data_IF_002287639071
#
_entry.id   IF_002287639071
#
_cell.length_a   1.000
_cell.length_b   1.000
_cell.length_c   1.000
_cell.angle_alpha   90.00
_cell.angle_beta   90.00
_cell.angle_gamma   90.00
#
_symmetry.space_group_name_H-M   'P 1'
#
loop_
_entity.id
_entity.type
_entity.pdbx_description
1 polymer ?
#
# COMPACT_ATOMS: atom_id res chain seq x y z
N UNK A 1 -19.49 11.11 -7.50
CA UNK A 1 -19.55 10.04 -6.82
C UNK A 1 -18.14 9.16 -5.85
N UNK A 2 -17.20 9.39 -6.83
CA UNK A 2 -16.11 8.62 -5.39
C UNK A 2 -15.39 10.51 -5.07
N UNK A 3 -16.39 10.37 -3.42
CA UNK A 3 -15.28 11.74 -3.13
C UNK A 3 -14.23 11.71 -2.30
N UNK A 4 -13.97 12.83 -1.97
CA UNK A 4 -12.36 12.84 -1.17
C UNK A 4 -12.98 12.57 0.29
N UNK A 5 -13.50 12.19 0.80
CA UNK A 5 -14.32 11.45 1.64
C UNK A 5 -14.44 9.78 1.57
N UNK A 6 -13.41 9.08 1.93
CA UNK A 6 -13.81 7.63 1.86
C UNK A 6 -12.58 7.00 2.53
N UNK A 7 -13.02 5.45 3.58
CA UNK A 7 -12.29 4.85 4.34
C UNK A 7 -11.36 4.47 4.07
N UNK A 8 -10.68 4.58 2.55
CA UNK A 8 -9.32 3.85 2.03
C UNK A 8 -7.98 4.13 3.37
N UNK A 9 -8.01 4.76 4.10
CA UNK A 9 -7.39 5.19 5.56
C UNK A 9 -7.65 4.59 6.28
N UNK A 10 -8.56 3.65 6.79
CA UNK A 10 -8.90 3.20 7.75
C UNK A 10 -8.58 1.33 7.05
N UNK A 11 -8.86 1.23 5.98
CA UNK A 11 -8.66 -0.36 5.31
C UNK A 11 -7.03 -0.64 5.35
N UNK A 12 -6.11 0.38 5.00
CA UNK A 12 -5.22 0.30 4.69
C UNK A 12 -4.47 0.08 6.14
N UNK A 13 -5.04 0.82 7.35
CA UNK A 13 -4.63 0.25 8.42
C UNK A 13 -4.96 -0.96 8.71
N UNK A 14 -6.06 -1.93 8.60
CA UNK A 14 -6.75 -2.58 8.63
C UNK A 14 -5.83 -3.55 7.94
N UNK A 15 -5.57 -3.43 6.90
CA UNK A 15 -4.56 -4.48 6.32
C UNK A 15 -2.82 -4.57 6.73
N UNK A 16 -2.40 -3.58 7.33
CA UNK A 16 -1.35 -3.79 8.03
C UNK A 16 -1.56 -4.57 9.31
N UNK A 17 -2.14 -4.21 9.96
CA UNK A 17 -2.79 -4.90 11.27
C UNK A 17 -3.23 -6.23 10.95
N UNK A 18 -3.86 -6.43 10.08
CA UNK A 18 -3.71 -8.07 9.66
C UNK A 18 -2.25 -8.82 8.70
N UNK A 19 -1.63 -8.32 8.62
CA UNK A 19 -0.07 -8.41 8.45
C UNK A 19 0.76 -8.32 9.66
N UNK A 20 0.51 -8.35 10.62
CA UNK A 20 1.09 -7.74 11.52
C UNK A 20 0.58 -9.66 12.41
N UNK A 21 -0.97 -9.54 12.60
CA UNK A 21 -1.46 -10.43 12.98
C UNK A 21 -1.19 -11.74 12.64
N UNK A 22 -1.36 -11.96 11.26
CA UNK A 22 -0.77 -13.28 10.50
C UNK A 22 0.51 -13.15 10.68
N UNK A 23 1.46 -12.57 10.94
CA UNK A 23 2.91 -12.86 11.04
C UNK A 23 3.28 -13.51 12.61
N UNK A 24 2.16 -12.86 13.05
CA UNK A 24 2.56 -13.55 14.72
C UNK A 24 2.84 -15.15 14.96
N UNK A 25 1.99 -15.63 14.04
CA UNK A 25 2.02 -17.29 14.29
C UNK A 25 3.28 -17.74 13.50
N UNK A 26 3.65 -17.30 12.43
CA UNK A 26 5.15 -17.81 12.35
C UNK A 26 6.08 -17.84 12.92
N UNK A 27 6.25 -16.47 13.55
CA UNK A 27 7.35 -15.62 14.06
C UNK A 27 7.53 -15.87 15.23
N UNK A 28 6.46 -15.81 16.13
CA UNK A 28 6.39 -16.72 17.24
C UNK A 28 6.23 -17.84 17.62
N UNK A 29 5.54 -18.69 17.03
CA UNK A 29 5.09 -19.96 17.31
C UNK A 29 5.13 -21.00 16.29
N UNK A 30 6.09 -20.80 15.00
CA UNK A 30 6.80 -21.53 14.22
C UNK A 30 4.93 -22.30 13.19
N UNK A 31 4.33 -21.92 13.04
CA UNK A 31 3.17 -22.28 12.69
C UNK A 31 2.77 -21.37 11.40
N UNK A 32 1.88 -22.34 10.34
CA UNK A 32 1.88 -21.21 9.57
C UNK A 32 0.51 -19.74 9.79
N UNK A 33 0.82 -18.89 8.73
CA UNK A 33 0.01 -17.41 8.65
C UNK A 33 -1.09 -17.93 9.32
N UNK A 34 -1.51 -16.70 10.42
CA UNK A 34 -3.48 -16.69 10.56
C UNK A 34 -3.97 -17.11 9.81
N UNK A 35 -4.84 -17.55 9.68
CA UNK A 35 -6.02 -18.17 8.49
C UNK A 35 -5.84 -19.06 7.53
N UNK A 36 -4.54 -19.61 7.61
CA UNK A 36 -4.80 -20.53 6.16
C UNK A 36 -5.14 -21.64 6.59
N UNK A 37 -5.33 -22.48 7.57
CA UNK A 37 -6.02 -23.16 8.06
C UNK A 37 -7.89 -22.93 7.73
N UNK A 38 -8.13 -22.01 7.92
CA UNK A 38 -9.31 -21.37 7.45
C UNK A 38 -9.83 -21.62 5.75
N UNK A 39 -8.87 -20.74 5.18
CA UNK A 39 -8.45 -21.06 3.39
C UNK A 39 -8.49 -22.52 3.50
N UNK A 40 -7.55 -23.36 3.72
CA UNK A 40 -7.17 -24.40 3.54
C UNK A 40 -6.44 -24.69 2.50
N UNK A 41 -5.18 -23.58 2.88
CA UNK A 41 -3.76 -23.23 2.29
C UNK A 41 -3.51 -22.58 1.51
N UNK A 42 -5.24 -22.24 0.77
CA UNK A 42 -5.50 -21.50 -0.72
C UNK A 42 -4.81 -20.12 0.04
N UNK A 43 -4.79 -19.41 0.67
CA UNK A 43 -4.58 -17.89 1.17
C UNK A 43 -4.14 -17.65 3.01
N UNK A 44 -4.17 -16.51 3.25
CA UNK A 44 -4.21 -16.61 4.16
C UNK A 44 -3.87 -14.94 4.42
N UNK A 45 -4.66 -14.26 6.29
CA UNK A 45 -4.92 -13.21 6.57
C UNK A 45 -3.91 -12.35 6.00
N UNK A 46 -2.58 -12.30 5.96
CA UNK A 46 -1.28 -11.40 5.62
C UNK A 46 -1.53 -11.51 3.78
N UNK A 47 -1.87 -12.25 3.66
CA UNK A 47 -1.25 -12.31 1.67
C UNK A 47 -3.07 -11.44 1.62
N UNK A 48 -4.22 -11.65 1.90
CA UNK A 48 -5.54 -10.91 1.84
C UNK A 48 -5.45 -9.03 2.26
N UNK A 49 -4.45 -9.06 3.29
CA UNK A 49 -3.95 -7.48 3.53
C UNK A 49 -2.85 -7.29 2.51
N UNK A 50 -2.07 -7.89 1.91
CA UNK A 50 -1.14 -7.53 0.89
C UNK A 50 -1.82 -7.28 -0.57
N UNK A 51 -2.97 -8.34 -0.71
CA UNK A 51 -3.62 -8.43 -2.08
C UNK A 51 -4.60 -6.35 -1.71
N UNK A 52 -4.93 -6.36 -0.45
CA UNK A 52 -6.13 -5.67 -0.39
C UNK A 52 -5.10 -3.66 -0.68
N UNK A 53 -4.01 -3.95 -0.11
CA UNK A 53 -2.76 -2.78 -0.41
C UNK A 53 -2.94 -2.58 -2.38
N UNK A 54 -2.77 -3.90 -2.90
CA UNK A 54 -2.66 -3.50 -3.93
C UNK A 54 -4.13 -3.25 -4.90
N UNK A 55 -5.06 -3.74 -4.37
CA UNK A 55 -6.36 -3.39 -5.01
C UNK A 55 -6.35 -1.63 -4.65
N UNK A 56 -5.84 -1.08 -3.54
CA UNK A 56 -6.09 0.00 -3.47
C UNK A 56 -5.11 0.74 -3.80
N UNK A 57 -4.33 0.68 -4.16
CA UNK A 57 -3.03 1.23 -4.63
C UNK A 57 -3.25 1.07 -6.41
N UNK A 58 -3.48 0.45 -7.02
CA UNK A 58 -4.33 0.03 -8.50
C UNK A 58 -5.05 1.34 -8.68
N UNK A 59 -5.71 1.38 -7.58
CA UNK A 59 -7.03 2.34 -8.33
C UNK A 59 -6.53 3.86 -8.34
N UNK A 60 -5.67 4.07 -6.56
CA UNK A 60 -5.09 5.52 -6.41
C UNK A 60 -4.05 5.84 -7.11
N UNK A 61 -3.08 4.92 -7.62
CA UNK A 61 -1.73 5.33 -8.56
C UNK A 61 -2.65 5.45 -9.44
N UNK A 62 -3.26 4.46 -10.32
CA UNK A 62 -4.23 4.67 -11.82
C UNK A 62 -4.62 6.36 -11.97
N UNK A 63 -5.40 6.37 -10.84
CA UNK A 63 -6.05 7.55 -10.77
C UNK A 63 -4.87 8.99 -10.50
N UNK A 64 -3.21 9.33 -9.99
CA UNK A 64 -2.88 9.82 -10.11
C UNK A 64 -2.11 10.07 -11.20
N UNK A 65 -1.69 9.31 -11.93
CA UNK A 65 -0.85 9.04 -13.12
C UNK A 65 -1.59 9.02 -14.25
N UNK A 66 -2.78 9.64 -14.42
CA UNK A 66 -4.13 10.07 -15.36
C UNK A 66 -4.31 11.78 -14.74
N UNK A 67 -3.79 12.17 -13.74
CA UNK A 67 -3.54 13.55 -13.31
C UNK A 67 -2.75 14.16 -13.60
N UNK A 68 -0.99 13.92 -12.82
CA UNK A 68 0.43 14.27 -13.07
C UNK A 68 0.93 13.97 -14.21
N UNK A 69 1.96 14.65 -14.13
CA UNK A 69 3.35 14.70 -15.47
C UNK A 69 3.87 13.75 -14.73
N UNK A 70 4.60 12.74 -15.55
CA UNK A 70 5.59 12.02 -15.19
C UNK A 70 6.38 11.85 -14.42
N UNK A 71 7.51 13.02 -14.53
CA UNK A 71 8.46 13.36 -13.17
C UNK A 71 7.50 13.50 -11.96
N UNK A 72 6.74 14.59 -11.77
CA UNK A 72 5.82 14.73 -10.56
C UNK A 72 5.22 13.71 -9.77
N UNK A 73 4.94 12.60 -11.47
CA UNK A 73 4.22 11.21 -10.32
C UNK A 73 5.12 10.85 -9.90
N UNK A 74 6.59 10.07 -10.49
CA UNK A 74 8.06 9.86 -9.66
C UNK A 74 8.11 10.25 -8.76
N UNK A 75 8.62 11.60 -8.41
CA UNK A 75 8.77 12.20 -7.49
C UNK A 75 8.03 12.06 -6.17
N UNK A 76 6.31 12.08 -6.63
CA UNK A 76 5.25 11.89 -5.59
C UNK A 76 5.62 10.31 -5.10
N UNK A 77 5.80 8.90 -5.71
CA UNK A 77 5.63 8.02 -5.46
C UNK A 77 7.42 7.45 -4.49
N UNK A 78 8.49 8.41 -5.44
CA UNK A 78 9.37 8.50 -4.46
C UNK A 78 9.61 8.98 -3.11
N UNK A 79 9.14 10.00 -2.59
CA UNK A 79 8.65 10.58 -1.57
C UNK A 79 8.03 9.33 -0.38
N UNK A 80 6.85 8.78 -1.23
CA UNK A 80 6.22 7.98 -0.70
C UNK A 80 6.87 6.50 0.12
N UNK A 81 8.01 6.31 -0.53
CA UNK A 81 8.36 4.68 -0.39
C UNK A 81 10.02 4.84 0.58
N UNK A 82 10.81 5.70 -0.11
CA UNK A 82 11.93 5.94 0.02
C UNK A 82 12.33 6.37 1.69
N UNK A 83 12.15 7.38 1.51
CA UNK A 83 12.32 7.77 3.14
C UNK A 83 11.87 7.10 4.32
N UNK A 84 10.56 6.40 4.42
CA UNK A 84 10.37 5.37 5.31
C UNK A 84 11.30 4.36 5.17
N UNK A 85 11.19 3.89 4.15
CA UNK A 85 12.05 2.55 3.89
C UNK A 85 13.25 2.72 4.28
N UNK A 86 14.28 3.51 4.21
CA UNK A 86 15.43 4.05 4.53
C UNK A 86 15.50 4.34 5.94
N UNK A 87 14.45 5.00 6.60
CA UNK A 87 14.57 5.15 7.93
C UNK A 87 14.82 3.40 8.27
N UNK A 88 13.53 2.76 8.19
CA UNK A 88 12.96 1.52 8.88
C UNK A 88 14.45 0.58 8.75
N UNK A 89 14.87 0.60 7.06
CA UNK A 89 16.97 0.07 7.21
C UNK A 89 17.89 0.07 8.13
N UNK A 90 17.93 1.77 8.19
CA UNK A 90 18.98 2.03 9.66
C UNK A 90 18.38 1.81 10.73
N UNK A 91 16.78 1.56 11.23
CA UNK A 91 16.73 1.17 13.04
C UNK A 91 16.76 -0.45 12.26
N UNK A 92 16.28 -1.08 11.68
CA UNK A 92 16.88 -2.95 11.39
C UNK A 92 18.45 -2.89 11.53
N UNK A 93 19.37 -2.02 11.35
CA UNK A 93 20.77 -2.35 10.93
C UNK A 93 21.56 -1.60 12.26
N UNK A 94 20.57 -0.58 13.04
CA UNK A 94 21.47 0.11 13.86
C UNK A 94 21.16 -0.31 15.50
N UNK A 95 19.93 -0.62 15.38
CA UNK A 95 19.08 -0.71 16.34
C UNK A 95 18.84 -2.13 16.65
N UNK A 96 18.25 -2.89 16.04
CA UNK A 96 17.11 -4.02 16.10
C UNK A 96 18.47 -5.28 16.27
N UNK A 97 19.97 -5.11 15.18
CA UNK A 97 20.35 -6.28 14.72
C UNK A 97 21.46 -6.26 16.02
N UNK A 98 21.97 -4.63 16.38
CA UNK A 98 22.72 -5.11 18.13
C UNK A 98 22.12 -5.45 18.99
N UNK A 99 20.52 -4.96 19.37
CA UNK A 99 19.62 -5.53 20.40
C UNK A 99 19.42 -7.17 20.05
N UNK A 100 19.72 -7.49 18.87
CA UNK A 100 19.35 -9.20 19.01
C UNK A 100 20.89 -9.60 19.03
N UNK A 101 22.04 -9.32 18.76
CA UNK A 101 23.26 -9.84 19.22
C UNK A 101 23.32 -9.81 20.81
N UNK A 102 23.40 -9.02 21.15
CA UNK A 102 23.53 -8.66 22.75
C UNK A 102 22.66 -9.53 23.05
N UNK A 103 21.51 -9.33 23.12
CA UNK A 103 20.58 -10.61 23.62
C UNK A 103 21.02 -12.51 23.35
N UNK A 104 21.69 -12.73 22.20
CA UNK A 104 22.24 -13.58 21.26
C UNK A 104 23.59 -14.21 22.24
N UNK A 105 24.07 -13.04 22.80
CA UNK A 105 25.44 -12.99 23.30
C UNK A 105 26.76 -12.90 22.37
N UNK A 106 27.06 -12.41 21.26
CA UNK A 106 27.17 -12.42 20.55
C UNK A 106 28.14 -11.48 20.17
N UNK A 107 29.57 -11.25 19.87
CA UNK A 107 30.29 -10.05 19.64
C UNK A 107 30.19 -9.33 18.33
N UNK A 108 30.30 -7.91 18.34
CA UNK A 108 29.63 -6.97 17.18
C UNK A 108 30.26 -7.29 16.20
N UNK A 109 31.68 -7.65 16.01
CA UNK A 109 32.32 -8.42 14.61
C UNK A 109 30.99 -9.55 13.98
N UNK A 110 30.37 -10.27 14.83
CA UNK A 110 29.14 -11.04 14.62
C UNK A 110 28.33 -10.76 13.27
N UNK A 111 27.88 -9.30 13.19
CA UNK A 111 26.93 -8.80 12.35
C UNK A 111 27.52 -7.55 11.63
N UNK A 112 28.39 -7.01 12.10
CA UNK A 112 28.98 -5.75 11.76
C UNK A 112 30.76 -5.91 10.79
N UNK A 113 30.91 -7.27 10.65
CA UNK A 113 32.02 -7.78 10.16
C UNK A 113 31.64 -8.92 8.94
N UNK A 114 32.70 -8.96 7.62
CA UNK A 114 32.33 -10.24 6.53
C UNK A 114 31.47 -10.22 5.65
N UNK A 115 31.22 -10.93 5.48
CA UNK A 115 30.11 -11.47 4.21
C UNK A 115 28.87 -11.26 4.79
N UNK A 116 27.82 -10.37 4.27
CA UNK A 116 26.37 -10.48 5.45
C UNK A 116 26.28 -9.52 6.38
N UNK A 117 27.50 -9.16 6.81
CA UNK A 117 27.43 -7.38 7.74
C UNK A 117 26.25 -6.45 7.22
N UNK A 118 26.50 -5.97 7.82
CA UNK A 118 24.92 -4.69 8.27
C UNK A 118 24.85 -3.83 6.81
N UNK A 119 26.24 -3.00 6.79
CA UNK A 119 26.87 -2.20 5.52
C UNK A 119 26.28 -3.54 4.41
N UNK A 120 26.55 -4.05 3.76
CA UNK A 120 25.73 -5.46 2.81
C UNK A 120 24.45 -5.32 2.85
N UNK A 121 23.90 -5.17 3.98
CA UNK A 121 22.66 -5.14 4.35
C UNK A 121 21.90 -3.40 3.74
N UNK A 122 22.53 -2.76 4.37
CA UNK A 122 21.98 -1.95 4.08
C UNK A 122 22.59 -1.48 2.53
N UNK A 123 23.56 -1.44 1.51
CA UNK A 123 23.82 -1.45 0.13
C UNK A 123 23.06 -2.25 -0.48
N UNK A 124 22.56 -3.74 -0.35
CA UNK A 124 21.92 -4.55 -1.49
C UNK A 124 20.28 -3.93 -1.01
N UNK A 125 19.52 -3.63 -0.13
CA UNK A 125 18.53 -3.25 0.13
C UNK A 125 17.51 -1.73 0.04
N UNK A 126 18.87 -1.11 0.20
CA UNK A 126 18.57 0.99 -0.08
C UNK A 126 17.99 0.89 -1.73
N UNK A 127 17.97 0.24 -2.34
CA UNK A 127 16.87 0.62 -3.67
C UNK A 127 15.98 0.11 -3.79
N UNK A 128 15.53 -0.94 -2.44
CA UNK A 128 13.91 -1.42 -2.31
C UNK A 128 14.21 -2.51 -2.94
N UNK A 129 15.64 -3.47 -3.44
CA UNK A 129 15.29 -4.81 -3.93
C UNK A 129 15.20 -6.08 -3.05
N UNK A 130 15.25 -5.91 -1.54
CA UNK A 130 15.39 -6.27 -0.99
C UNK A 130 15.80 -8.40 -1.31
N UNK A 131 17.30 -7.45 -1.56
CA UNK A 131 18.47 -8.54 -1.81
C UNK A 131 19.18 -9.80 -0.79
N UNK A 132 19.34 -8.72 0.34
CA UNK A 132 19.72 -9.38 1.74
C UNK A 132 18.52 -9.09 3.05
N UNK A 133 18.65 -10.36 3.00
CA UNK A 133 17.55 -10.72 4.18
C UNK A 133 18.14 -11.21 5.57
N UNK A 134 19.48 -11.94 5.82
CA UNK A 134 19.91 -12.11 7.14
C UNK A 134 21.52 -11.29 7.27
N UNK A 135 21.33 -10.77 8.48
CA UNK A 135 22.55 -9.66 9.24
C UNK A 135 23.49 -10.99 9.36
N UNK A 136 24.59 -11.10 9.41
CA UNK A 136 25.21 -12.12 10.23
C UNK A 136 24.70 -13.44 10.46
N UNK A 137 25.46 -13.99 11.45
CA UNK A 137 24.98 -15.27 12.34
C UNK A 137 24.19 -15.01 13.15
N UNK A 138 22.99 -13.68 13.37
CA UNK A 138 21.72 -13.47 14.10
C UNK A 138 20.68 -14.05 13.86
N UNK A 139 19.77 -14.05 14.92
CA UNK A 139 18.54 -15.15 14.38
C UNK A 139 18.65 -16.34 14.02
N UNK A 140 19.24 -16.54 14.93
CA UNK A 140 19.57 -18.44 14.42
C UNK A 140 18.27 -19.31 15.43
N UNK A 141 18.16 -18.68 17.14
CA UNK A 141 17.64 -19.31 17.79
C UNK A 141 16.41 -18.73 18.04
N UNK A 142 15.10 -18.81 16.97
CA UNK A 142 13.94 -18.34 16.95
C UNK A 142 13.26 -19.24 16.44
N UNK A 143 12.18 -19.23 15.89
CA UNK A 143 11.01 -19.63 15.51
C UNK A 143 11.14 -19.55 14.11
N UNK A 144 10.83 -18.44 13.35
CA UNK A 144 10.98 -17.80 12.13
C UNK A 144 12.47 -17.58 12.11
N UNK A 145 13.61 -18.13 11.76
CA UNK A 145 14.88 -17.87 11.20
C UNK A 145 15.48 -16.82 10.68
N UNK A 146 16.47 -15.92 11.12
CA UNK A 146 17.55 -15.43 9.72
C UNK A 146 16.85 -14.91 9.30
N UNK A 147 15.69 -14.17 8.69
CA UNK A 147 15.04 -13.24 7.86
C UNK A 147 14.83 -12.05 8.97
N UNK A 148 15.56 -10.84 8.67
CA UNK A 148 15.09 -9.77 10.07
C UNK A 148 13.69 -9.15 9.46
N UNK A 149 13.75 -8.53 8.39
CA UNK A 149 12.01 -8.29 7.77
C UNK A 149 11.71 -9.12 6.82
N UNK A 150 11.14 -9.64 6.72
CA UNK A 150 10.15 -10.46 5.73
C UNK A 150 9.43 -9.90 4.96
N UNK A 151 8.85 -8.73 5.37
CA UNK A 151 7.27 -8.15 4.93
C UNK A 151 7.83 -7.22 3.75
N UNK A 152 9.28 -7.04 3.43
CA UNK A 152 10.05 -5.48 2.39
C UNK A 152 10.14 -6.23 1.05
N UNK A 153 9.63 -7.78 1.36
CA UNK A 153 9.49 -8.25 -0.73
C UNK A 153 8.48 -7.79 -1.17
N UNK A 154 7.08 -7.20 -0.99
CA UNK A 154 6.35 -6.42 -1.84
C UNK A 154 6.68 -5.66 -2.25
N UNK A 155 7.71 -4.76 -1.63
CA UNK A 155 8.19 -2.99 -2.21
C UNK A 155 8.32 -3.27 -3.31
N UNK A 156 8.89 -3.77 -3.78
CA UNK A 156 9.78 -4.01 -5.24
C UNK A 156 8.13 -4.50 -6.53
N UNK A 157 7.45 -4.95 -6.04
CA UNK A 157 6.39 -5.37 -6.69
C UNK A 157 5.82 -4.20 -7.19
N UNK A 158 5.61 -3.12 -5.78
CA UNK A 158 4.90 -2.25 -5.86
C UNK A 158 5.43 -0.71 -6.91
N UNK A 159 6.48 -1.07 -6.50
CA UNK A 159 7.45 0.09 -7.38
C UNK A 159 7.27 -0.46 -9.12
N UNK A 160 7.28 -1.43 -9.12
CA UNK A 160 7.53 -2.51 -10.67
C UNK A 160 5.52 -1.84 -10.96
N UNK A 161 4.56 -2.10 -10.41
CA UNK A 161 3.36 -1.64 -10.96
C UNK A 161 3.23 -0.02 -11.25
N UNK A 162 4.13 1.14 -10.68
CA UNK A 162 4.33 2.46 -10.31
C UNK A 162 5.08 2.15 -12.00
N UNK A 163 5.71 1.88 -12.30
CA UNK A 163 6.71 1.95 -13.39
C UNK A 163 5.57 1.37 -14.38
N UNK A 164 5.01 0.32 -14.38
CA UNK A 164 3.63 -0.21 -15.43
C UNK A 164 3.16 0.97 -15.74
N UNK A 165 2.41 1.74 -14.06
CA UNK A 165 1.20 2.84 -14.71
C UNK A 165 2.47 3.94 -15.61
N UNK A 166 3.40 4.30 -14.76
CA UNK A 166 3.94 5.48 -16.39
C UNK A 166 4.76 4.86 -17.33
N UNK A 167 4.68 4.02 -17.50
CA UNK A 167 4.86 3.39 -19.34
C UNK A 167 3.40 3.53 -19.86
N UNK A 168 2.44 3.15 -19.38
CA UNK A 168 0.89 3.99 -19.92
C UNK A 168 0.61 4.73 -20.00
N UNK A 169 1.11 5.69 -18.95
CA UNK A 169 0.66 7.34 -18.90
C UNK A 169 1.76 8.27 -19.97
N UNK A 170 2.85 8.01 -19.77
CA UNK A 170 4.06 8.31 -20.98
C UNK A 170 3.38 8.22 -22.00
N UNK A 171 3.20 6.55 -22.83
CA UNK A 171 3.36 6.57 -24.05
C UNK A 171 1.87 6.72 -25.02
N UNK A 172 1.31 7.67 -24.11
CA UNK A 172 -0.28 7.97 -24.72
C UNK A 172 -0.91 7.49 -24.85
N UNK A 173 -0.69 5.73 -24.23
CA UNK A 173 -1.37 4.47 -24.48
C UNK A 173 -2.98 5.23 -23.64
N UNK A 174 -2.76 5.58 -22.31
CA UNK A 174 -3.92 6.20 -21.62
C UNK A 174 -5.52 6.19 -22.52
N UNK A 175 -5.29 6.66 -23.72
CA UNK A 175 -6.64 6.65 -24.40
C UNK A 175 -7.45 5.56 -24.59
N UNK A 176 -6.39 4.10 -24.85
CA UNK A 176 -6.85 2.79 -25.05
C UNK A 176 -6.52 1.99 -23.60
N UNK A 177 -6.14 2.37 -22.37
CA UNK A 177 -5.60 1.94 -20.99
C UNK A 177 -6.58 1.36 -20.69
N UNK A 178 -7.83 1.65 -21.11
CA UNK A 178 -9.25 1.11 -20.57
C UNK A 178 -9.61 -0.91 -20.99
N UNK A 179 -8.64 -0.83 -22.35
CA UNK A 179 -8.71 -1.71 -23.21
C UNK A 179 -7.11 -2.85 -22.78
N UNK A 180 -6.21 -1.91 -22.79
CA UNK A 180 -5.29 -2.75 -22.56
C UNK A 180 -5.12 -2.98 -21.01
N UNK A 181 -5.21 -2.36 -19.86
CA UNK A 181 -5.85 -3.55 -18.65
C UNK A 181 -6.65 -4.03 -17.99
N UNK A 182 -7.74 -4.27 -19.26
CA UNK A 182 -8.76 -5.18 -19.54
C UNK A 182 -8.36 -6.29 -19.83
N UNK A 183 -7.40 -6.26 -20.98
CA UNK A 183 -6.71 -7.48 -21.39
C UNK A 183 -5.79 -7.89 -20.43
N UNK A 184 -4.93 -7.19 -19.81
CA UNK A 184 -3.89 -7.72 -18.88
C UNK A 184 -4.99 -8.27 -17.80
N UNK A 185 -5.64 -7.66 -17.17
CA UNK A 185 -6.73 -8.42 -16.47
C UNK A 185 -7.07 -9.65 -16.41
N UNK A 186 -7.73 -9.99 -17.32
CA UNK A 186 -7.66 -11.06 -18.33
C UNK A 186 -7.05 -12.02 -18.36
N UNK A 187 -6.11 -11.72 -19.16
CA UNK A 187 -5.02 -12.77 -19.10
C UNK A 187 -4.13 -13.51 -17.88
N UNK A 188 -3.84 -11.97 -17.06
CA UNK A 188 -3.43 -12.65 -15.53
C UNK A 188 -4.55 -13.89 -14.78
N UNK A 189 -6.08 -13.13 -14.73
CA UNK A 189 -6.69 -14.50 -14.61
C UNK A 189 -7.11 -15.57 -15.28
N UNK A 190 -6.49 -15.42 -16.28
CA UNK A 190 -6.39 -16.73 -17.30
C UNK A 190 -5.32 -17.41 -16.82
N UNK A 191 -4.43 -16.71 -16.72
CA UNK A 191 -3.18 -17.62 -16.35
C UNK A 191 -3.21 -18.18 -14.62
N UNK A 192 -3.54 -17.21 -13.31
CA UNK A 192 -3.95 -17.82 -12.39
C UNK A 192 -5.01 -18.90 -12.00
N UNK A 193 -6.10 -18.95 -13.23
CA UNK A 193 -7.08 -20.06 -13.59
C UNK A 193 -6.77 -21.52 -13.73
N UNK A 194 -5.53 -21.11 -15.01
CA UNK A 194 -4.75 -22.08 -15.20
C UNK A 194 -4.25 -22.97 -14.48
N UNK A 195 -3.58 -22.22 -13.87
CA UNK A 195 -2.21 -22.61 -12.73
C UNK A 195 -3.50 -23.55 -11.78
N UNK A 196 -4.48 -22.85 -11.29
CA UNK A 196 -5.31 -23.25 -10.38
C UNK A 196 -6.00 -24.72 -10.66
N UNK A 197 -6.30 -24.97 -11.78
CA UNK A 197 -6.83 -25.86 -12.49
C UNK A 197 -6.06 -27.40 -12.40
N UNK A 198 -4.30 -27.21 -11.90
CA UNK A 198 -3.41 -28.29 -11.68
C UNK A 198 -3.62 -28.53 -10.34
N UNK A 199 -4.39 -28.27 -9.54
CA UNK A 199 -4.83 -28.12 -8.26
C UNK A 199 -5.99 -29.30 -7.88
N UNK A 200 -5.79 -30.21 -6.84
CA UNK A 200 -6.75 -30.81 -6.79
C UNK A 200 -7.87 -30.11 -5.74
N UNK A 201 -9.15 -30.15 -6.21
CA UNK A 201 -10.39 -29.39 -5.60
C UNK A 201 -10.45 -27.62 -6.01
N UNK A 202 -9.21 -27.31 -7.10
CA UNK A 202 -8.72 -26.36 -6.97
C UNK A 202 -8.37 -25.16 -6.22
N UNK A 203 -7.53 -25.81 -4.69
CA UNK A 203 -6.84 -25.52 -3.99
C UNK A 203 -5.50 -24.70 -3.88
N UNK A 204 -5.56 -24.60 -5.05
CA UNK A 204 -4.33 -23.76 -5.20
C UNK A 204 -3.48 -22.30 -4.10
N UNK A 205 -2.74 -22.24 -4.07
CA UNK A 205 -2.03 -21.34 -3.07
C UNK A 205 -1.98 -20.43 -3.83
N UNK A 206 -1.73 -18.95 -3.06
CA UNK A 206 -2.10 -17.72 -3.88
C UNK A 206 -0.76 -17.03 -4.29
N UNK A 207 -0.06 -17.92 -3.93
CA UNK A 207 2.03 -17.14 -3.82
C UNK A 207 2.38 -18.58 -4.84
N UNK A 208 1.93 -19.52 -5.45
CA UNK A 208 2.99 -20.70 -5.97
C UNK A 208 2.81 -20.31 -7.84
N UNK A 209 2.77 -19.53 -8.03
CA UNK A 209 2.41 -19.24 -9.17
C UNK A 209 3.04 -18.96 -10.33
N UNK A 210 3.79 -20.27 -11.04
CA UNK A 210 4.80 -20.43 -11.98
C UNK A 210 6.07 -20.22 -11.22
N UNK A 211 7.11 -21.19 -11.70
CA UNK A 211 8.23 -21.45 -10.83
C UNK A 211 9.40 -21.20 -11.58
N UNK A 212 9.49 -20.29 -10.92
CA UNK A 212 11.16 -19.36 -11.70
C UNK A 212 11.07 -17.62 -11.16
N UNK A 213 12.22 -17.36 -11.55
CA UNK A 213 13.03 -16.32 -11.05
C UNK A 213 13.24 -15.23 -12.30
N UNK A 214 13.18 -14.26 -12.52
CA UNK A 214 13.54 -12.87 -13.28
C UNK A 214 14.07 -11.56 -12.46
N UNK A 215 15.63 -11.92 -12.88
CA UNK A 215 16.50 -10.56 -12.50
C UNK A 215 16.16 -9.32 -13.67
N UNK A 216 15.18 -8.19 -13.23
CA UNK A 216 15.23 -7.13 -13.57
C UNK A 216 16.24 -5.88 -13.68
N UNK A 217 16.89 -5.44 -14.32
CA UNK A 217 17.90 -4.40 -14.05
C UNK A 217 17.08 -3.62 -13.13
N UNK A 218 18.31 -2.56 -12.22
CA UNK A 218 17.91 -1.92 -10.70
C UNK A 218 16.71 -2.75 -10.25
N UNK A 219 16.17 -3.36 -10.09
CA UNK A 219 15.15 -4.13 -9.38
C UNK A 219 15.51 -5.57 -9.05
N UNK A 220 16.67 -5.85 -9.12
CA UNK A 220 16.93 -7.01 -9.11
C UNK A 220 16.29 -8.51 -9.14
N UNK A 221 16.54 -9.66 -8.56
CA UNK A 221 15.37 -10.46 -8.50
C UNK A 221 13.98 -10.86 -8.06
N UNK A 222 13.33 -10.98 -9.07
CA UNK A 222 11.37 -11.00 -9.02
C UNK A 222 11.06 -12.78 -8.59
N UNK A 223 10.76 -13.10 -7.42
CA UNK A 223 10.31 -14.78 -7.62
C UNK A 223 9.01 -14.49 -8.30
N UNK A 224 8.73 -15.01 -10.03
CA UNK A 224 7.35 -14.87 -10.70
C UNK A 224 6.18 -15.58 -10.07
N UNK A 225 6.36 -16.46 -9.07
CA UNK A 225 5.21 -17.08 -8.20
C UNK A 225 4.24 -16.07 -7.36
N UNK A 226 4.48 -14.50 -7.40
CA UNK A 226 3.80 -13.45 -6.77
C UNK A 226 3.30 -12.70 -7.49
N UNK A 227 3.98 -12.58 -9.00
CA UNK A 227 3.57 -11.52 -9.87
C UNK A 227 2.11 -11.70 -10.71
N UNK A 228 1.81 -12.61 -10.77
CA UNK A 228 0.32 -13.12 -11.41
C UNK A 228 -0.82 -12.61 -10.04
N UNK A 229 -0.92 -13.12 -8.81
CA UNK A 229 -2.34 -12.40 -8.20
C UNK A 229 -1.81 -11.01 -7.57
N UNK A 230 -0.58 -10.46 -7.79
CA UNK A 230 -0.57 -8.88 -7.13
C UNK A 230 -0.92 -8.17 -8.27
N UNK A 231 -0.20 -8.42 -8.92
CA UNK A 231 -0.72 -7.42 -10.73
C UNK A 231 -2.21 -7.40 -10.83
N UNK A 232 -2.63 -8.76 -10.77
CA UNK A 232 -4.08 -9.09 -10.75
C UNK A 232 -4.99 -8.22 -10.43
N UNK A 233 -4.59 -8.12 -8.97
CA UNK A 233 -5.36 -7.60 -7.97
C UNK A 233 -5.15 -5.78 -7.62
N UNK A 234 -4.01 -5.68 -8.42
CA UNK A 234 -3.17 -4.12 -8.59
C UNK A 234 -4.72 -3.91 -9.90
N UNK A 235 -4.55 -4.51 -10.80
CA UNK A 235 -5.50 -4.30 -12.62
C UNK A 235 -6.97 -4.46 -12.20
N UNK A 236 -7.38 -4.90 -11.30
CA UNK A 236 -8.75 -4.73 -10.61
C UNK A 236 -8.69 -3.13 -10.21
N UNK A 237 -8.24 -2.92 -9.55
CA UNK A 237 -7.86 -1.55 -8.65
C UNK A 237 -8.15 -0.64 -9.94
N UNK A 238 -7.15 -0.90 -10.68
CA UNK A 238 -7.05 0.07 -11.79
C UNK A 238 -8.06 -0.01 -12.28
N UNK A 239 -8.66 -0.93 -12.78
CA UNK A 239 -10.03 -0.99 -13.69
C UNK A 239 -11.29 -0.33 -12.99
N UNK A 240 -11.53 -0.40 -11.53
CA UNK A 240 -12.14 0.34 -11.21
C UNK A 240 -12.14 1.93 -11.03
N UNK A 241 -10.74 2.19 -11.52
CA UNK A 241 -10.60 3.69 -11.75
C UNK A 241 -11.14 3.94 -13.16
N UNK A 242 -10.53 3.16 -13.46
CA UNK A 242 -10.88 3.77 -15.35
C UNK A 242 -12.59 3.40 -16.20
N UNK A 243 -13.22 2.69 -15.11
CA UNK A 243 -14.53 2.32 -15.36
C UNK A 243 -15.25 2.88 -14.19
N UNK A 244 -15.02 3.87 -13.21
CA UNK A 244 -15.51 4.46 -12.29
C UNK A 244 -16.84 4.41 -12.53
N UNK A 245 -16.87 5.25 -13.51
CA UNK A 245 -18.66 5.45 -13.85
C UNK A 245 -19.28 4.53 -14.28
N UNK A 246 -18.83 3.10 -14.75
CA UNK A 246 -19.69 2.57 -15.49
C UNK A 246 -19.87 0.86 -14.42
N UNK A 247 -18.79 1.14 -13.10
CA UNK A 247 -18.65 0.07 -11.97
C UNK A 247 -19.87 0.22 -11.31
N UNK A 248 -20.71 -0.31 -10.97
CA UNK A 248 -22.07 -0.65 -9.98
C UNK A 248 -21.50 -1.02 -8.82
N UNK A 249 -21.47 -0.10 -7.43
CA UNK A 249 -21.21 -0.40 -6.47
C UNK A 249 -22.54 -0.20 -5.28
N UNK A 250 -23.19 -1.21 -5.83
CA UNK A 250 -24.36 -1.59 -4.74
C UNK A 250 -24.52 -2.88 -3.55
N UNK A 251 -25.05 -2.52 -2.47
CA UNK A 251 -25.29 -3.19 -1.59
C UNK A 251 -25.64 -5.32 -1.95
N UNK A 252 -26.54 -5.29 -3.15
CA UNK A 252 -26.24 -6.94 -3.51
C UNK A 252 -25.36 -7.55 -4.11
N UNK A 253 -24.54 -6.49 -4.66
CA UNK A 253 -23.60 -7.15 -5.63
C UNK A 253 -22.03 -7.54 -4.63
N UNK A 254 -21.80 -6.64 -3.23
CA UNK A 254 -21.08 -6.77 -2.43
C UNK A 254 -21.55 -8.02 -1.33
N UNK A 255 -23.07 -8.57 -1.38
CA UNK A 255 -23.10 -9.57 -0.57
C UNK A 255 -22.53 -10.93 -1.63
N UNK A 256 -23.10 -10.17 -2.94
CA UNK A 256 -22.60 -11.43 -3.15
C UNK A 256 -21.04 -12.47 -4.07
N UNK A 257 -20.36 -10.95 -3.46
CA UNK A 257 -18.82 -10.42 -3.68
C UNK A 257 -18.67 -11.09 -1.92
N UNK A 258 -19.42 -11.28 -1.32
CA UNK A 258 -18.67 -11.81 0.35
C UNK A 258 -19.12 -13.26 0.51
N UNK A 259 -20.55 -13.81 -0.01
CA UNK A 259 -21.13 -14.95 -0.17
C UNK A 259 -19.66 -16.00 -1.14
N UNK A 260 -19.03 -15.67 -2.22
CA UNK A 260 -18.46 -15.86 -3.07
C UNK A 260 -17.11 -16.36 -2.50
N UNK A 261 -16.42 -14.87 -1.62
CA UNK A 261 -15.61 -15.12 -0.81
C UNK A 261 -15.49 -16.28 0.02
N UNK A 262 -16.47 -16.50 0.71
CA UNK A 262 -16.45 -17.31 1.69
C UNK A 262 -16.31 -18.72 1.56
N UNK A 263 -17.42 -18.69 0.44
CA UNK A 263 -17.60 -20.18 -0.61
C UNK A 263 -16.36 -20.77 -0.88
N UNK A 264 -15.79 -19.95 -1.75
CA UNK A 264 -14.61 -20.19 -1.81
C UNK A 264 -13.26 -20.52 -1.40
N UNK A 265 -13.19 -19.66 0.05
CA UNK A 265 -12.04 -19.86 1.06
C UNK A 265 -12.74 -21.27 1.16
N UNK A 266 -13.44 -21.96 1.07
CA UNK A 266 -13.85 -23.82 1.70
C UNK A 266 -13.98 -24.53 0.83
N UNK A 267 -14.40 -24.19 -0.10
CA UNK A 267 -15.13 -25.03 -1.52
C UNK A 267 -13.49 -25.33 -2.75
N UNK A 268 -12.78 -24.08 -2.16
CA UNK A 268 -11.94 -24.16 -3.60
C UNK A 268 -12.33 -22.76 -4.49
N UNK A 269 -11.31 -22.89 -5.57
CA UNK A 269 -10.87 -21.30 -6.36
C UNK A 269 -11.10 -20.05 -6.03
N UNK A 270 -10.32 -19.99 -4.63
CA UNK A 270 -10.21 -18.86 -4.25
C UNK A 270 -9.75 -17.83 -4.59
N UNK A 271 -8.18 -18.12 -5.20
CA UNK A 271 -7.17 -17.37 -5.77
C UNK A 271 -7.67 -16.68 -7.33
N UNK A 272 -8.92 -17.75 -8.29
CA UNK A 272 -9.77 -17.27 -9.27
C UNK A 272 -10.89 -16.29 -9.09
N UNK A 273 -11.98 -16.68 -8.25
CA UNK A 273 -13.15 -15.99 -7.83
C UNK A 273 -13.03 -15.27 -6.40
N UNK A 274 -12.39 -15.69 -5.61
CA UNK A 274 -12.08 -15.32 -4.14
C UNK A 274 -11.74 -13.67 -3.87
N UNK A 275 -10.14 -13.68 -4.95
CA UNK A 275 -9.61 -12.34 -4.94
C UNK A 275 -10.47 -11.28 -5.80
N UNK A 276 -10.90 -11.60 -7.08
CA UNK A 276 -11.62 -10.99 -7.33
C UNK A 276 -13.09 -10.22 -6.84
N UNK A 277 -13.65 -10.83 -5.81
CA UNK A 277 -14.55 -11.08 -5.09
C UNK A 277 -14.07 -9.72 -3.68
N UNK A 278 -12.99 -10.25 -3.27
CA UNK A 278 -12.74 -9.49 -2.13
C UNK A 278 -11.92 -8.14 -2.61
N UNK A 279 -11.27 -7.82 -3.75
CA UNK A 279 -11.19 -6.67 -4.76
C UNK A 279 -12.22 -5.70 -4.57
N UNK A 280 -13.62 -6.41 -5.25
CA UNK A 280 -14.55 -5.95 -5.24
C UNK A 280 -15.40 -5.11 -3.99
N UNK A 281 -15.65 -6.05 -2.52
CA UNK A 281 -15.37 -5.99 -1.27
C UNK A 281 -14.83 -4.43 -0.46
N UNK A 282 -13.27 -4.84 -1.13
CA UNK A 282 -12.51 -3.68 -0.27
C UNK A 282 -12.59 -2.54 -1.16
N UNK A 283 -13.28 -2.21 -2.29
CA UNK A 283 -13.34 -0.95 -3.02
C UNK A 283 -14.84 -0.32 -2.62
N UNK A 284 -15.78 -1.47 -2.31
CA UNK A 284 -17.26 -0.99 -1.52
C UNK A 284 -17.05 -0.73 -0.38
N UNK A 285 -16.65 -1.45 0.32
CA UNK A 285 -16.18 -0.89 1.79
C UNK A 285 -15.63 0.20 1.65
N UNK A 286 -14.64 0.65 0.80
CA UNK A 286 -13.81 1.76 1.17
C UNK A 286 -14.36 2.71 0.81
N UNK A 287 -15.24 2.74 -0.10
CA UNK A 287 -16.54 3.73 -0.51
C UNK A 287 -17.68 4.06 0.42
N UNK A 288 -18.42 2.97 0.82
CA UNK A 288 -19.11 3.24 1.59
C UNK A 288 -18.96 3.16 2.91
N UNK A 289 -17.79 3.33 4.01
CA UNK A 289 -16.73 3.35 5.12
C UNK A 289 -18.01 4.70 6.27
N UNK A 290 -18.57 4.19 7.04
CA UNK A 290 -19.17 5.02 8.19
C UNK A 290 -18.58 6.25 8.35
N UNK A 291 -18.78 7.39 8.96
CA UNK A 291 -18.17 8.33 8.90
C UNK A 291 -16.84 8.65 9.96
N UNK A 292 -16.90 8.01 10.77
CA UNK A 292 -16.07 7.93 11.71
C UNK A 292 -14.49 7.22 11.25
N UNK A 293 -14.90 5.84 10.26
CA UNK A 293 -13.85 5.25 9.99
C UNK A 293 -12.88 6.16 8.29
N UNK A 294 -14.07 7.18 8.28
CA UNK A 294 -13.79 7.98 6.81
C UNK A 294 -12.43 8.87 7.34
N UNK A 295 -12.18 9.18 8.96
CA UNK A 295 -11.33 10.32 9.08
C UNK A 295 -9.93 9.54 9.54
N UNK A 296 -10.05 7.80 9.65
CA UNK A 296 -9.19 7.24 10.00
C UNK A 296 -8.24 7.03 8.84
N UNK A 297 -6.46 7.73 8.82
CA UNK A 297 -5.90 7.85 7.50
C UNK A 297 -5.89 8.80 7.15
N UNK A 298 -6.76 9.81 7.10
CA UNK A 298 -6.88 10.56 6.25
C UNK A 298 -6.03 11.79 6.27
N UNK A 299 -5.53 11.98 7.96
CA UNK A 299 -4.46 13.24 7.79
C UNK A 299 -2.99 12.17 8.23
N UNK A 300 -3.08 11.66 9.04
CA UNK A 300 -1.67 11.03 9.59
C UNK A 300 -1.96 9.22 8.86
N UNK A 301 -1.10 8.87 7.85
CA UNK A 301 -0.90 7.39 7.00
C UNK A 301 -0.26 6.70 7.70
N UNK A 302 -0.27 5.78 9.20
CA UNK A 302 0.80 5.03 9.67
C UNK A 302 0.92 3.84 9.07
N UNK A 303 -0.01 3.33 8.43
CA UNK A 303 -0.54 2.10 7.74
C UNK A 303 0.83 1.39 7.13
N UNK A 304 2.05 2.35 6.04
CA UNK A 304 3.02 2.30 5.48
C UNK A 304 3.94 1.28 6.92
N UNK A 305 4.29 2.72 7.96
CA UNK A 305 5.33 2.55 9.06
C UNK A 305 4.82 0.58 9.62
N UNK A 306 3.61 0.70 9.94
CA UNK A 306 2.93 -0.42 10.53
C UNK A 306 3.56 -1.50 9.59
N UNK A 307 3.12 -1.37 8.28
CA UNK A 307 3.40 -2.82 7.35
C UNK A 307 5.06 -3.25 7.62
N UNK A 308 6.20 -2.05 7.11
CA UNK A 308 7.27 -2.25 7.15
C UNK A 308 7.70 -2.48 8.29
N UNK A 309 7.78 -1.76 9.37
CA UNK A 309 8.29 -2.47 10.91
C UNK A 309 7.75 -3.83 11.48
N UNK A 310 6.15 -3.96 10.94
CA UNK A 310 5.86 -5.35 12.26
C UNK A 310 6.87 -6.54 11.65
N UNK A 311 7.62 -6.79 11.16
CA UNK A 311 8.27 -8.11 10.70
C UNK A 311 9.24 -7.94 11.96
N UNK A 312 10.13 -7.37 11.43
CA UNK A 312 11.42 -6.61 12.40
C UNK A 312 11.04 -6.34 14.02
N UNK A 313 10.20 -5.84 14.11
CA UNK A 313 9.10 -5.49 15.61
C UNK A 313 9.57 -6.77 15.95
N UNK A 314 8.21 -7.80 15.21
CA UNK A 314 8.33 -9.24 15.74
C UNK A 314 9.17 -10.11 15.97
N UNK A 315 10.22 -10.05 15.20
CA UNK A 315 10.99 -11.13 15.44
C UNK A 315 12.02 -10.39 16.37
N UNK A 316 12.21 -9.19 17.17
CA UNK A 316 12.93 -8.70 18.18
C UNK A 316 12.03 -9.17 19.54
N UNK A 317 10.85 -8.93 19.03
CA UNK A 317 9.59 -9.45 20.60
C UNK A 317 10.07 -10.95 20.70
N UNK A 318 10.52 -11.99 19.47
CA UNK A 318 10.66 -13.06 19.39
C UNK A 318 11.90 -13.85 20.18
N UNK A 319 12.82 -13.07 20.19
CA UNK A 319 14.30 -13.13 20.74
C UNK A 319 14.16 -12.76 21.82
N UNK A 320 13.47 -11.85 22.79
CA UNK A 320 13.04 -11.27 23.90
C UNK A 320 12.01 -12.35 24.74
N UNK A 321 11.42 -13.84 23.81
CA UNK A 321 10.74 -14.13 24.49
C UNK A 321 9.49 -14.01 24.91
N UNK A 322 9.07 -12.80 24.34
CA UNK A 322 7.25 -11.91 24.19
C UNK A 322 6.35 -13.35 24.02
N UNK A 323 6.45 -14.47 22.89
CA UNK A 323 5.26 -15.79 22.99
C UNK A 323 5.10 -16.67 24.13
N UNK A 324 5.94 -16.48 25.30
CA UNK A 324 5.52 -16.68 26.53
C UNK A 324 3.75 -16.33 27.00
N UNK A 325 3.58 -15.10 26.35
CA UNK A 325 1.90 -14.59 26.81
C UNK A 325 0.89 -15.28 25.70
N UNK A 326 1.30 -16.10 25.19
CA UNK A 326 0.60 -16.68 24.43
C UNK A 326 0.27 -15.58 23.11
N UNK A 327 -0.36 -15.98 21.85
CA UNK A 327 -0.64 -15.65 21.12
C UNK A 327 -1.15 -14.04 21.05
N UNK A 328 -2.61 -13.82 21.80
CA UNK A 328 -3.07 -12.50 21.94
C UNK A 328 -1.95 -11.68 22.42
N UNK A 329 -1.09 -12.02 23.69
CA UNK A 329 -0.04 -11.26 24.06
C UNK A 329 0.82 -10.84 23.22
N UNK A 330 1.16 -11.85 22.59
CA UNK A 330 2.71 -11.57 21.31
C UNK A 330 1.79 -10.35 20.44
N UNK A 331 0.56 -10.56 20.00
CA UNK A 331 -0.03 -9.85 18.69
C UNK A 331 0.03 -8.71 19.64
N UNK A 332 -0.69 -8.53 20.59
CA UNK A 332 -1.02 -7.13 21.18
C UNK A 332 0.08 -6.25 21.44
N UNK A 333 0.88 -6.83 22.06
CA UNK A 333 2.30 -6.16 22.51
C UNK A 333 2.80 -6.08 20.85
N UNK A 334 3.02 -6.95 19.62
CA UNK A 334 3.58 -5.96 18.33
C UNK A 334 2.77 -5.01 18.29
N UNK A 335 1.67 -5.35 17.61
CA UNK A 335 0.81 -3.43 17.38
C UNK A 335 1.33 -2.81 17.88
N UNK A 336 1.15 -2.74 20.12
CA UNK A 336 2.21 -1.78 20.02
C UNK A 336 3.06 -1.13 19.70
N UNK A 337 3.78 -2.07 19.79
CA UNK A 337 5.05 -1.53 20.12
C UNK A 337 5.65 -0.76 18.14
N UNK A 338 4.83 -1.43 17.42
CA UNK A 338 4.82 -1.21 15.81
C UNK A 338 4.00 -0.62 15.30
N UNK A 339 2.73 0.21 16.45
CA UNK A 339 1.89 1.67 15.93
C UNK A 339 3.31 2.72 16.30
N UNK A 340 3.91 2.78 17.82
CA UNK A 340 4.80 3.57 18.25
C UNK A 340 5.84 3.93 17.31
N UNK A 341 6.35 2.93 16.63
CA UNK A 341 7.94 2.73 15.83
C UNK A 341 6.90 3.42 14.19
N UNK A 342 6.12 3.33 14.08
CA UNK A 342 5.57 3.38 13.08
C UNK A 342 4.84 5.51 12.96
N UNK A 343 4.53 5.75 14.54
CA UNK A 343 4.33 7.16 15.00
C UNK A 343 5.64 7.97 14.75
N UNK A 344 6.41 7.24 15.23
CA UNK A 344 7.98 7.74 14.97
C UNK A 344 8.56 8.18 13.64
N UNK A 345 8.52 7.14 12.95
CA UNK A 345 8.96 6.85 11.53
C UNK A 345 8.25 8.31 10.82
N UNK A 346 7.05 8.62 11.11
CA UNK A 346 5.78 9.29 10.38
C UNK A 346 6.36 10.72 10.25
N UNK A 347 6.67 10.54 12.07
CA UNK A 347 6.34 12.42 12.66
C UNK A 347 7.83 12.81 12.00
N UNK A 348 9.09 12.14 12.24
CA UNK A 348 10.20 12.30 12.16
C UNK A 348 10.88 12.38 10.44
N UNK A 349 10.13 11.42 9.70
CA UNK A 349 11.09 10.90 8.07
C UNK A 349 9.73 11.40 7.18
N UNK A 350 8.43 10.93 7.17
CA UNK A 350 7.70 10.38 6.25
C UNK A 350 6.72 11.89 5.64
N UNK A 351 6.66 12.12 7.15
CA UNK A 351 5.38 13.37 7.15
C UNK A 351 6.33 14.71 6.29
N UNK A 352 7.89 14.84 6.97
CA UNK A 352 8.35 15.55 6.21
C UNK A 352 9.11 15.85 5.38
N UNK A 353 9.25 14.26 4.66
CA UNK A 353 9.12 14.17 2.91
C UNK A 353 8.23 14.19 2.20
N UNK A 354 7.35 14.36 2.56
CA UNK A 354 5.89 14.67 1.82
C UNK A 354 5.66 15.85 1.56
N UNK A 355 5.92 16.95 2.72
CA UNK A 355 5.81 18.18 2.27
C UNK A 355 6.65 18.81 1.09
N UNK A 356 7.57 18.09 0.91
CA UNK A 356 8.13 18.28 -0.68
C UNK A 356 7.73 17.89 -2.24
N UNK A 357 6.50 17.52 -1.43
CA UNK A 357 5.59 17.08 -2.48
C UNK A 357 5.50 18.44 -3.84
N UNK A 358 5.70 19.58 -3.53
CA UNK A 358 5.32 20.55 -4.75
C UNK A 358 6.26 21.51 -4.66
N UNK A 359 7.83 20.95 -4.45
CA UNK A 359 8.60 21.48 -4.91
C UNK A 359 9.12 22.14 -6.39
N UNK A 360 7.82 21.02 -6.94
CA UNK A 360 8.85 21.05 -8.75
C UNK A 360 6.77 21.52 -8.93
N UNK A 361 6.01 22.08 -8.63
CA UNK A 361 4.83 22.93 -8.62
C UNK A 361 4.96 24.00 -9.35
N UNK A 362 4.91 24.45 -10.61
CA UNK A 362 5.10 25.72 -11.21
C UNK A 362 4.38 26.98 -10.20
N UNK A 363 5.11 27.82 -9.73
CA UNK A 363 3.96 28.82 -9.08
C UNK A 363 2.80 29.57 -10.16
N UNK A 364 1.84 29.66 -9.83
CA UNK A 364 1.34 30.61 -10.45
C UNK A 364 1.63 32.04 -11.16
N UNK A 365 1.39 32.05 -12.04
CA UNK A 365 1.80 33.59 -12.70
C UNK A 365 1.35 34.42 -11.75
N UNK A 366 1.57 35.49 -11.30
CA UNK A 366 0.85 36.39 -10.33
C UNK A 366 0.26 37.85 -11.18
N UNK A 367 0.00 37.38 -12.80
CA UNK A 367 -0.61 38.15 -13.14
C UNK A 367 -1.70 38.44 -12.59
N UNK A 368 -2.46 37.62 -11.86
CA UNK A 368 -4.21 37.97 -12.26
C UNK A 368 -4.71 39.50 -10.85
N UNK A 369 -3.74 39.41 -10.73
CA UNK A 369 -4.06 40.75 -9.54
C UNK A 369 -4.45 42.29 -9.88
N UNK A 370 -3.80 42.88 -10.69
CA UNK A 370 -3.41 43.74 -11.48
C UNK A 370 -4.97 44.06 -12.35
N UNK A 371 -5.16 43.26 -13.16
CA UNK A 371 -6.23 43.43 -14.46
C UNK A 371 -8.05 43.40 -13.75
N UNK A 372 -8.39 43.27 -12.50
CA UNK A 372 -9.35 43.17 -12.19
C UNK A 372 -9.41 44.71 -11.04
N UNK A 373 -8.65 45.19 -10.65
CA UNK A 373 -8.63 46.17 -10.14
C UNK A 373 -9.33 47.40 -11.16
N UNK A 374 -8.71 47.75 -12.29
CA UNK A 374 -8.82 48.59 -13.58
C UNK A 374 -10.26 47.97 -14.16
N UNK A 375 -10.87 47.20 -13.77
CA UNK A 375 -12.49 46.99 -14.32
C UNK A 375 -13.34 47.25 -13.00
N UNK A 376 -12.67 46.99 -11.91
CA UNK A 376 -13.94 47.63 -10.68
C UNK A 376 -13.98 48.98 -10.52
N UNK A 377 -12.73 50.12 -10.60
CA UNK A 377 -13.10 51.17 -11.23
C UNK A 377 -13.63 51.79 -11.84
N UNK A 378 -13.71 51.54 -13.21
CA UNK A 378 -14.24 51.37 -14.43
C UNK A 378 -16.00 51.66 -13.82
N UNK A 379 -16.35 50.58 -12.99
CA UNK A 379 -17.64 50.09 -13.13
C UNK A 379 -18.46 51.08 -11.83
N UNK A 380 -17.66 51.38 -10.91
CA UNK A 380 -17.71 52.38 -9.97
C UNK A 380 -17.97 53.72 -10.31
N UNK A 381 -17.30 54.34 -11.28
CA UNK A 381 -17.62 55.71 -11.82
C UNK A 381 -18.64 55.59 -13.23
N UNK A 382 -18.84 54.40 -13.70
CA UNK A 382 -20.63 54.76 -14.79
C UNK A 382 -21.56 54.66 -13.45
N UNK A 383 -21.70 54.16 -12.47
CA UNK A 383 -22.55 54.15 -11.32
C UNK A 383 -22.79 55.75 -10.80
N UNK A 384 -22.53 56.41 -10.74
CA UNK A 384 -22.44 57.46 -10.10
C UNK A 384 -22.74 58.59 -11.19
N UNK A 385 -22.88 58.17 -12.49
CA UNK A 385 -23.32 59.13 -13.25
C UNK A 385 -25.06 58.83 -13.58
N UNK A 386 -25.84 57.81 -12.88
CA UNK A 386 -27.63 57.69 -13.40
C UNK A 386 -28.27 58.17 -12.15
N UNK A 387 -27.81 58.63 -10.96
CA UNK A 387 -29.22 58.90 -10.13
C UNK A 387 -29.91 59.87 -10.60
N UNK A 388 -31.33 59.82 -10.60
CA UNK A 388 -32.33 60.21 -11.05
C UNK A 388 -32.77 60.85 -9.94
N UNK A 389 -33.35 62.26 -10.70
CA UNK A 389 -33.81 63.67 -9.51
C UNK A 389 -35.17 62.63 -8.70
N UNK A 390 -35.17 62.93 -7.20
CA UNK A 390 -36.77 62.28 -6.61
C UNK A 390 -37.92 63.02 -6.79
N UNK A 391 -39.38 62.39 -6.79
CA UNK A 391 -40.22 63.25 -6.52
C UNK A 391 -40.76 63.91 -5.56
N UNK A 392 -41.11 65.15 -6.34
CA UNK A 392 -41.96 66.12 -6.20
C UNK A 392 -42.99 65.90 -4.90
N UNK A 393 -43.48 66.92 -3.77
CA UNK A 393 -44.48 66.93 -2.84
C UNK A 393 -45.72 67.21 -3.57
N UNK A 394 -46.40 66.69 -3.91
CA UNK A 394 -48.11 67.56 -3.61
C UNK A 394 -49.33 67.54 -2.47
N UNK A 395 -49.16 68.87 -2.11
CA UNK A 395 -49.95 69.05 -0.99
C UNK A 395 -51.84 69.41 -1.20
N UNK A 396 -52.27 69.47 -0.41
CA UNK A 396 -53.74 69.06 0.06
C UNK A 396 -54.43 70.72 -0.62
N UNK A 397 -55.54 70.07 -1.08
CA UNK A 397 -56.81 70.82 -1.45
C UNK A 397 -57.70 70.33 -2.56
#
# INVERSE_FOLDING_TARGET
>A
MWSQRNGFGALRLLFALMVVAAHAEPLGFARPNLGTGWLRGQSDLGTLGVCGFFVLSGLLITRSGRRLGAGRFLWHRALRIFPGLWFCLLVTAFVVAPLVAWREGLPASAWNAGPDSVWHFLARNWRAQFAQQRIGGLLTDVPYKVIFNGSLWSLKIELLAYLAVLALAVTRVLRRARWVVLLLAAGLLAKVAQESLTHAQFLAPTYEFGRGYVTLPVLGLFNLSYLPPLFLMFALGALAELYRDRLPMSGPLALLAAVALVVTARAGGFTVIGLPAFAYLVLWTGLRAPAPLRRIGARHDYSYGIYIYGFAVQQTLSVFGAQRWGYLGYVTLSAVVVLAAAVVSWHLVERQALRLKDVFAARPPVVAAVGVQEEQEKQEEQEKHEEPKGPMELDRV
#
